data_IF_528662713872
#
_entry.id   IF_528662713872
#
_cell.length_a   1.000
_cell.length_b   1.000
_cell.length_c   1.000
_cell.angle_alpha   90.00
_cell.angle_beta   90.00
_cell.angle_gamma   90.00
#
_symmetry.space_group_name_H-M   'P 1'
#
loop_
_entity.id
_entity.type
_entity.pdbx_description
1 polymer ?
#
# COMPACT_ATOMS: atom_id res chain seq x y z
N UNK A 1 4.91 15.14 1.29
CA UNK A 1 3.96 15.55 0.61
C UNK A 1 3.02 14.07 0.38
N UNK A 2 1.85 14.44 1.30
CA UNK A 2 0.63 12.56 1.17
C UNK A 2 0.16 12.43 -0.18
N UNK A 3 0.16 11.50 -1.05
CA UNK A 3 -0.70 11.75 -1.85
C UNK A 3 -1.74 10.29 -1.65
N UNK A 4 -3.29 10.66 -1.85
CA UNK A 4 -4.14 9.64 -1.36
C UNK A 4 -4.89 9.34 -2.34
N UNK A 5 -4.39 7.38 -2.40
CA UNK A 5 -5.22 6.93 -3.62
C UNK A 5 -6.08 5.61 -2.82
N UNK A 6 -7.07 5.42 -3.51
CA UNK A 6 -8.07 4.58 -3.49
C UNK A 6 -7.95 3.13 -3.99
N UNK A 7 -7.55 2.33 -3.02
CA UNK A 7 -7.38 0.63 -3.48
C UNK A 7 -8.31 -0.07 -2.63
N UNK A 8 -7.89 -1.60 -3.31
CA UNK A 8 -9.03 -2.73 -2.79
C UNK A 8 -7.90 -3.54 -2.00
N UNK A 9 -8.12 -3.81 -0.74
CA UNK A 9 -7.31 -4.45 0.05
C UNK A 9 -8.39 -5.37 0.77
N UNK A 10 -8.17 -6.85 -0.05
CA UNK A 10 -8.53 -8.06 1.16
C UNK A 10 -10.26 -8.02 0.49
N UNK A 11 -10.09 -7.34 -0.74
CA UNK A 11 -11.43 -7.28 -1.37
C UNK A 11 -12.67 -6.37 -0.62
N UNK A 12 -11.57 -5.14 0.21
CA UNK A 12 -12.24 -4.47 0.48
C UNK A 12 -11.45 -2.55 -0.13
N UNK A 13 -12.42 -1.84 -0.20
CA UNK A 13 -11.96 -0.96 -0.94
C UNK A 13 -11.84 0.51 -0.02
N UNK A 14 -10.48 0.94 0.17
CA UNK A 14 -10.22 1.71 1.08
C UNK A 14 -9.29 2.65 0.41
N UNK A 15 -9.25 4.14 1.42
CA UNK A 15 -7.91 4.74 1.04
C UNK A 15 -6.90 5.01 1.72
N UNK A 16 -5.44 5.47 1.24
CA UNK A 16 -4.33 4.83 1.95
C UNK A 16 -3.61 6.15 1.24
N UNK A 17 -2.83 7.16 2.30
CA UNK A 17 -2.15 8.09 2.12
C UNK A 17 -0.79 8.23 2.41
N UNK A 18 -0.22 8.04 1.32
CA UNK A 18 1.64 7.90 1.97
C UNK A 18 1.91 8.81 1.10
N UNK A 19 3.58 8.85 1.25
CA UNK A 19 4.35 9.91 0.67
C UNK A 19 5.03 9.94 -0.64
N UNK A 20 4.87 10.55 -1.40
CA UNK A 20 4.97 9.91 -2.84
C UNK A 20 6.36 8.96 -3.05
N UNK A 21 7.30 9.45 -2.24
CA UNK A 21 8.15 8.48 -2.58
C UNK A 21 8.04 6.84 -1.93
N UNK A 22 6.92 7.05 -0.82
CA UNK A 22 6.49 5.68 -0.85
C UNK A 22 5.78 5.23 -2.09
N UNK A 23 5.32 5.86 -2.28
CA UNK A 23 4.54 5.04 -3.31
C UNK A 23 5.15 4.78 -4.41
N UNK A 24 6.20 5.87 -4.94
CA UNK A 24 7.42 5.07 -5.89
C UNK A 24 7.78 3.90 -5.79
N UNK A 25 8.51 3.51 -4.42
CA UNK A 25 8.92 2.41 -3.60
C UNK A 25 8.08 1.17 -4.03
N UNK A 26 6.61 1.73 -3.99
CA UNK A 26 5.81 0.37 -3.79
C UNK A 26 5.65 -0.12 -5.51
N UNK A 27 5.42 1.12 -6.18
CA UNK A 27 5.32 1.05 -7.66
C UNK A 27 6.71 0.45 -8.57
N UNK A 28 8.00 0.38 -7.54
CA UNK A 28 9.04 -0.62 -8.18
C UNK A 28 9.29 -1.72 -8.09
N UNK A 29 9.01 -2.34 -6.73
CA UNK A 29 8.57 -3.52 -5.86
C UNK A 29 7.34 -4.38 -6.60
N UNK A 30 6.43 -3.59 -7.18
CA UNK A 30 5.90 -4.61 -7.66
C UNK A 30 5.52 -4.84 -9.09
N UNK A 31 6.41 -3.83 -9.85
CA UNK A 31 7.28 -4.28 -11.05
C UNK A 31 8.20 -5.11 -10.99
N UNK A 32 9.55 -5.09 -9.71
CA UNK A 32 10.29 -6.42 -9.66
C UNK A 32 9.49 -7.82 -9.41
N UNK A 33 8.53 -7.80 -8.79
CA UNK A 33 7.43 -8.97 -8.47
C UNK A 33 7.00 -9.17 -9.24
N UNK A 34 6.62 -8.41 -10.22
CA UNK A 34 5.30 -8.88 -11.01
C UNK A 34 4.32 -8.87 -10.82
N UNK A 35 3.66 -7.91 -9.40
CA UNK A 35 2.28 -8.22 -9.12
C UNK A 35 1.82 -6.90 -8.79
N UNK A 36 0.37 -6.38 -8.54
CA UNK A 36 0.09 -5.33 -8.33
C UNK A 36 0.59 -4.55 -7.16
N UNK A 37 0.42 -3.18 -6.81
CA UNK A 37 0.63 -2.48 -5.87
C UNK A 37 -0.54 -3.16 -5.00
N UNK A 38 -1.82 -3.20 -4.99
CA UNK A 38 -2.44 -3.43 -3.93
C UNK A 38 -1.94 -5.07 -3.67
N UNK A 39 -1.43 -5.83 -4.03
CA UNK A 39 -0.70 -7.13 -3.65
C UNK A 39 0.87 -6.56 -2.43
N UNK A 40 1.57 -6.02 -2.97
CA UNK A 40 2.24 -5.40 -2.09
C UNK A 40 1.75 -4.55 -0.64
N UNK A 41 0.74 -4.15 -0.88
CA UNK A 41 0.41 -3.53 -0.04
C UNK A 41 -0.23 -4.07 1.07
N UNK A 42 -1.28 -5.56 0.81
CA UNK A 42 -1.62 -6.12 1.27
C UNK A 42 -0.73 -7.03 2.13
N UNK A 43 0.22 -7.66 1.59
CA UNK A 43 1.18 -7.96 2.28
C UNK A 43 2.30 -7.27 3.46
N UNK A 44 2.19 -5.78 3.26
CA UNK A 44 2.19 -4.94 4.55
C UNK A 44 1.85 -5.18 5.28
N UNK A 45 0.53 -4.98 4.81
CA UNK A 45 -0.39 -4.91 5.89
C UNK A 45 -0.98 -5.98 7.25
N UNK A 46 -0.81 -7.11 6.08
CA UNK A 46 -1.06 -8.88 7.00
C UNK A 46 0.38 -8.63 7.49
N UNK A 47 1.61 -8.49 7.48
CA UNK A 47 2.47 -8.46 8.31
C UNK A 47 2.86 -7.86 9.32
N UNK A 48 2.12 -6.68 9.57
CA UNK A 48 1.85 -5.24 10.27
C UNK A 48 0.28 -5.52 10.76
N UNK A 49 0.32 -6.00 12.10
CA UNK A 49 -0.86 -6.22 12.82
C UNK A 49 -1.53 -4.77 12.88
N UNK A 50 -0.63 -4.20 13.60
CA UNK A 50 -1.14 -2.59 13.97
C UNK A 50 -0.83 -2.05 13.08
N UNK A 51 -0.60 -2.47 11.90
CA UNK A 51 -1.30 -1.77 10.70
C UNK A 51 -0.91 -0.39 10.21
N UNK A 52 -0.81 -0.27 9.23
CA UNK A 52 -0.71 1.20 8.56
C UNK A 52 -1.75 2.30 9.32
N UNK A 53 -3.08 1.61 9.36
CA UNK A 53 -4.04 2.41 10.09
C UNK A 53 -3.94 3.06 11.71
N UNK A 54 -3.30 2.49 12.30
CA UNK A 54 -2.85 2.71 13.72
C UNK A 54 -2.05 3.84 13.61
N UNK A 55 -0.75 4.05 12.54
CA UNK A 55 -0.01 4.61 12.78
C UNK A 55 -0.48 5.54 11.76
N UNK A 56 -1.08 6.14 11.21
CA UNK A 56 -2.03 7.13 10.67
C UNK A 56 -2.71 8.10 11.36
#
# INVERSE_FOLDING_TARGET
MLIKRSITINKHRTSLSLEKEFWEAIKIVSKMKNCSIESIITRIDLNRKTSLASST
#
